data_IF_053390930572
#
_entry.id   IF_053390930572
#
_cell.length_a   1.000
_cell.length_b   1.000
_cell.length_c   1.000
_cell.angle_alpha   90.00
_cell.angle_beta   90.00
_cell.angle_gamma   90.00
#
_symmetry.space_group_name_H-M   'P 1'
#
loop_
_entity.id
_entity.type
_entity.pdbx_description
1 polymer ?
#
# COMPACT_ATOMS: atom_id res chain seq x y z
N UNK A 1 17.61 -11.14 -0.99
CA UNK A 1 17.75 -10.77 0.23
C UNK A 1 16.55 -11.33 0.79
N UNK A 2 16.53 -12.13 1.47
CA UNK A 2 16.02 -12.79 2.60
C UNK A 2 15.39 -11.71 3.72
N UNK A 3 14.52 -10.83 4.44
CA UNK A 3 14.28 -10.39 5.22
C UNK A 3 13.31 -11.49 6.24
N UNK A 4 13.46 -11.68 7.62
CA UNK A 4 13.18 -12.37 8.59
C UNK A 4 11.95 -11.63 9.14
N UNK A 5 10.99 -12.17 8.82
CA UNK A 5 9.42 -11.50 9.61
C UNK A 5 8.84 -12.53 10.16
N UNK A 6 8.13 -12.10 11.20
CA UNK A 6 7.12 -12.97 12.14
C UNK A 6 5.71 -12.62 11.36
N UNK A 7 5.79 -11.87 10.49
CA UNK A 7 3.94 -11.82 9.79
C UNK A 7 4.16 -10.65 9.03
N UNK A 8 2.96 -10.87 8.12
CA UNK A 8 2.15 -9.49 7.29
C UNK A 8 0.73 -9.20 7.23
N UNK A 9 0.75 -7.95 7.36
CA UNK A 9 -1.10 -7.66 7.32
C UNK A 9 -0.89 -6.60 6.47
N UNK A 10 -2.12 -6.35 5.18
CA UNK A 10 -2.54 -5.47 4.67
C UNK A 10 -4.27 -5.41 4.70
N UNK A 11 -4.03 -4.04 5.07
CA UNK A 11 -5.64 -3.52 5.71
C UNK A 11 -5.69 -2.36 4.05
N UNK A 12 -7.12 -2.36 3.22
CA UNK A 12 -7.50 -1.78 2.63
C UNK A 12 -8.52 -1.33 2.76
N UNK A 13 -8.58 0.47 3.09
CA UNK A 13 -9.50 1.04 3.28
C UNK A 13 -10.40 1.67 1.68
N UNK A 14 -11.63 1.85 1.64
CA UNK A 14 -11.48 3.13 0.46
C UNK A 14 -13.44 4.04 0.61
N UNK A 15 -12.76 5.02 -0.04
CA UNK A 15 -13.59 6.19 -0.08
C UNK A 15 -14.17 6.38 -1.08
N UNK A 16 -15.80 6.53 -0.98
CA UNK A 16 -16.62 6.90 -2.16
C UNK A 16 -17.37 7.90 -2.39
N UNK A 17 -17.19 8.16 -3.25
CA UNK A 17 -18.16 9.78 -3.86
C UNK A 17 -19.29 9.61 -3.71
N UNK A 18 -20.48 9.81 -3.97
CA UNK A 18 -22.30 9.94 -3.72
C UNK A 18 -22.51 10.59 -5.05
N UNK A 19 -22.81 10.40 -6.05
CA UNK A 19 -24.01 10.65 -7.07
C UNK A 19 -23.17 10.77 -8.27
N UNK A 20 -22.75 10.11 -9.32
CA UNK A 20 -22.98 8.70 -9.08
C UNK A 20 -21.95 8.09 -8.58
N UNK A 21 -22.45 6.88 -7.17
CA UNK A 21 -21.28 6.03 -6.81
C UNK A 21 -20.30 5.53 -7.29
N UNK A 22 -18.87 6.12 -6.81
CA UNK A 22 -17.87 5.58 -7.37
C UNK A 22 -16.64 6.02 -6.34
N UNK A 23 -15.84 4.85 -6.55
CA UNK A 23 -14.85 4.86 -5.70
C UNK A 23 -13.42 6.10 -5.71
N UNK A 24 -13.17 6.97 -5.07
CA UNK A 24 -12.35 8.21 -5.18
C UNK A 24 -11.10 8.07 -4.91
N UNK A 25 -10.85 6.97 -3.77
CA UNK A 25 -9.45 7.06 -3.20
C UNK A 25 -9.45 5.22 -2.48
N UNK A 26 -8.26 4.83 -2.59
CA UNK A 26 -7.96 3.58 -1.81
C UNK A 26 -6.77 4.10 -1.00
N UNK A 27 -6.73 3.10 -0.28
CA UNK A 27 -5.71 3.74 1.53
C UNK A 27 -5.47 2.41 1.92
N UNK A 28 -4.18 2.18 1.80
CA UNK A 28 -3.54 0.49 1.60
C UNK A 28 -2.75 1.05 2.69
N UNK A 29 -2.72 0.05 3.55
CA UNK A 29 -1.83 -0.01 4.85
C UNK A 29 -1.38 -1.37 5.15
N UNK A 30 -0.07 -1.23 4.81
CA UNK A 30 0.85 -2.56 5.06
C UNK A 30 1.43 -2.95 6.09
N UNK A 31 1.31 -3.80 6.93
CA UNK A 31 1.95 -3.36 8.18
C UNK A 31 2.90 -4.85 7.96
N UNK A 32 4.01 -5.00 8.32
CA UNK A 32 5.13 -6.21 8.56
C UNK A 32 6.16 -6.22 9.80
N UNK A 33 5.72 -7.41 10.35
CA UNK A 33 6.26 -7.05 11.65
C UNK A 33 7.78 -7.91 11.10
N UNK A 34 8.90 -7.00 10.77
CA UNK A 34 10.08 -7.27 10.64
C UNK A 34 10.68 -5.73 10.79
N UNK A 35 12.44 -5.81 11.38
CA UNK A 35 13.34 -4.83 11.08
C UNK A 35 13.70 -4.54 10.09
N UNK A 36 13.65 -3.40 9.45
CA UNK A 36 13.80 -2.64 7.96
C UNK A 36 14.50 -1.63 8.23
N UNK A 37 15.56 -1.70 7.78
CA UNK A 37 16.37 -0.73 6.79
C UNK A 37 15.51 0.50 6.25
N UNK A 38 15.67 1.82 6.38
CA UNK A 38 14.81 3.33 6.01
C UNK A 38 14.93 2.61 4.01
N UNK A 39 15.87 2.11 3.84
CA UNK A 39 16.31 1.71 2.03
C UNK A 39 15.49 0.78 1.82
N UNK A 40 15.65 0.04 2.60
CA UNK A 40 14.11 -1.22 2.30
C UNK A 40 13.13 -0.97 2.33
N UNK A 41 12.55 0.12 3.60
CA UNK A 41 11.47 0.39 3.49
C UNK A 41 10.99 1.71 1.76
N UNK A 42 11.65 2.17 1.43
CA UNK A 42 11.78 2.84 0.67
C UNK A 42 11.33 1.97 -0.75
N UNK A 43 12.21 0.52 -0.84
CA UNK A 43 12.36 0.11 -1.93
C UNK A 43 11.32 -0.70 -1.81
N UNK A 44 10.55 -1.17 -0.49
CA UNK A 44 9.20 -1.92 -0.86
C UNK A 44 8.22 -0.92 -1.20
N UNK A 45 8.19 0.28 -0.85
CA UNK A 45 6.89 1.34 -1.27
C UNK A 45 7.28 1.84 -2.73
N UNK A 46 8.33 1.91 -3.61
CA UNK A 46 8.24 1.86 -4.70
C UNK A 46 8.05 0.97 -5.17
N UNK A 47 7.95 -0.33 -5.07
CA UNK A 47 7.70 -1.64 -5.07
C UNK A 47 6.54 -1.68 -5.41
N UNK A 48 5.82 -1.65 -4.20
CA UNK A 48 4.27 -1.77 -3.39
C UNK A 48 3.44 -0.74 -4.66
N UNK A 49 3.71 0.33 -5.16
CA UNK A 49 3.51 1.35 -6.11
C UNK A 49 3.16 0.74 -7.87
N UNK A 50 4.17 -0.23 -8.11
CA UNK A 50 4.10 -0.96 -9.19
C UNK A 50 3.36 -1.76 -9.30
N UNK A 51 2.89 -2.33 -8.20
CA UNK A 51 1.66 -3.44 -8.66
C UNK A 51 0.43 -3.39 -9.83
N UNK A 52 0.26 -4.41 -10.69
CA UNK A 52 -0.71 -4.09 -11.80
C UNK A 52 -2.08 -3.39 -11.23
N UNK A 53 -2.50 -3.40 -10.37
CA UNK A 53 -4.13 -2.79 -9.46
C UNK A 53 -3.35 -1.49 -8.84
N UNK A 54 -2.25 -1.68 -8.72
CA UNK A 54 -2.56 0.54 -8.14
C UNK A 54 -1.77 0.72 -9.36
N UNK A 55 -0.89 0.72 -10.10
CA UNK A 55 -0.62 1.32 -11.66
C UNK A 55 -2.20 1.35 -12.39
N UNK A 56 -2.81 0.55 -12.73
CA UNK A 56 -4.57 0.64 -13.29
C UNK A 56 -4.94 1.77 -12.77
N UNK A 57 -5.23 1.71 -11.32
CA UNK A 57 -6.53 2.75 -10.33
C UNK A 57 -5.71 4.36 -10.17
N UNK A 58 -4.48 4.64 -10.32
CA UNK A 58 -3.94 5.99 -10.26
C UNK A 58 -4.40 6.44 -11.63
N UNK A 59 -5.08 6.22 -13.08
CA UNK A 59 -6.27 6.99 -13.21
C UNK A 59 -7.00 7.49 -13.04
N UNK A 60 -7.42 7.41 -11.85
CA UNK A 60 -9.07 7.91 -11.05
C UNK A 60 -8.92 7.27 -9.54
N UNK A 61 -8.86 7.26 -8.85
CA UNK A 61 -8.79 6.88 -7.45
C UNK A 61 -7.29 7.66 -7.28
N UNK A 62 -7.04 8.36 -6.03
CA UNK A 62 -5.78 8.40 -5.55
C UNK A 62 -5.21 7.38 -4.30
N UNK A 63 -4.79 6.58 -4.82
CA UNK A 63 -4.07 5.23 -3.97
C UNK A 63 -2.38 5.72 -2.79
N UNK A 64 -3.00 5.33 -1.70
CA UNK A 64 -2.40 6.22 -0.88
C UNK A 64 -1.34 4.40 -0.31
N UNK A 65 -0.08 4.16 -0.17
CA UNK A 65 0.10 2.99 0.31
C UNK A 65 1.34 3.87 1.62
N UNK A 66 1.30 3.21 2.63
CA UNK A 66 2.04 3.38 4.36
C UNK A 66 2.51 1.82 4.48
N UNK A 67 3.45 2.32 4.99
CA UNK A 67 4.33 1.02 5.70
C UNK A 67 4.58 1.22 6.89
N UNK A 68 4.33 -0.10 8.06
CA UNK A 68 4.36 -0.17 9.38
C UNK A 68 5.59 -1.04 9.08
N UNK A 69 6.30 -1.33 10.51
CA UNK A 69 7.42 -1.71 10.88
C UNK A 69 7.95 -1.43 12.29
N UNK A 70 8.27 -2.89 12.98
CA UNK A 70 8.96 -3.13 14.09
C UNK A 70 9.99 -2.32 14.75
#
# INVERSE_FOLDING_TARGET
NNIEHDGFEITVNNKSARNPSRCVEYNTSIKINAKLSPETIEGLLEEAGKCYVGNTIKCAPSVNIELQSD
#
